data_IF_227686068740
#
_entry.id   IF_227686068740
#
_cell.length_a   1.000
_cell.length_b   1.000
_cell.length_c   1.000
_cell.angle_alpha   90.00
_cell.angle_beta   90.00
_cell.angle_gamma   90.00
#
_symmetry.space_group_name_H-M   'P 1'
#
loop_
_entity.id
_entity.type
_entity.pdbx_description
1 polymer ?
#
# COMPACT_ATOMS: atom_id res chain seq x y z
N UNK A 1 42.83 26.21 9.78
CA UNK A 1 41.57 26.84 10.21
C UNK A 1 40.70 25.18 9.09
N UNK A 2 40.49 24.50 9.70
CA UNK A 2 39.18 23.53 9.10
C UNK A 2 38.20 23.76 9.12
N UNK A 3 37.43 24.32 7.93
CA UNK A 3 35.82 24.53 7.83
C UNK A 3 35.09 23.26 8.45
N UNK A 4 34.34 23.83 8.61
CA UNK A 4 33.10 22.99 9.64
C UNK A 4 32.26 21.85 8.72
N UNK A 5 32.77 20.38 8.63
CA UNK A 5 32.11 19.73 7.75
C UNK A 5 30.19 20.41 7.51
N UNK A 6 29.65 20.59 6.93
CA UNK A 6 28.27 20.46 6.52
C UNK A 6 27.83 18.84 6.44
N UNK A 7 27.45 18.48 7.67
CA UNK A 7 26.87 17.23 8.16
C UNK A 7 25.48 17.20 7.52
N UNK A 8 24.88 17.45 6.27
CA UNK A 8 23.65 16.98 5.85
C UNK A 8 22.93 15.84 6.28
N UNK A 9 21.90 16.48 6.63
CA UNK A 9 20.84 15.70 7.72
C UNK A 9 20.12 14.22 6.43
N UNK A 10 20.44 14.37 5.26
CA UNK A 10 20.22 13.61 4.47
C UNK A 10 21.42 12.28 4.10
N UNK A 11 21.08 11.34 3.52
CA UNK A 11 21.80 10.12 3.07
C UNK A 11 22.08 10.60 1.95
N UNK A 12 24.13 10.66 1.50
CA UNK A 12 24.20 10.84 0.05
C UNK A 12 23.36 9.99 -0.75
N UNK A 13 23.32 10.54 -2.15
CA UNK A 13 22.72 9.57 -3.01
C UNK A 13 23.54 8.59 -3.22
N UNK A 14 23.01 7.52 -3.86
CA UNK A 14 23.42 5.95 -4.67
C UNK A 14 24.60 6.19 -5.07
N UNK A 15 25.42 6.67 -4.11
CA UNK A 15 27.12 6.68 -5.72
C UNK A 15 27.49 5.50 -6.30
N UNK A 16 27.05 4.43 -6.05
CA UNK A 16 27.67 3.01 -6.88
C UNK A 16 26.82 3.37 -8.15
N UNK A 17 25.50 3.76 -8.27
CA UNK A 17 24.80 3.86 -9.74
C UNK A 17 24.52 5.28 -10.15
N UNK A 18 25.03 6.17 -9.55
CA UNK A 18 25.03 7.37 -10.18
C UNK A 18 26.23 7.66 -11.14
N UNK A 19 27.10 7.20 -10.67
CA UNK A 19 28.05 7.57 -11.46
C UNK A 19 27.95 6.63 -12.84
N UNK A 20 27.29 5.29 -12.69
CA UNK A 20 27.31 4.57 -14.63
C UNK A 20 26.00 5.86 -15.24
N UNK A 21 25.57 6.62 -14.94
CA UNK A 21 24.86 7.81 -15.34
C UNK A 21 25.10 9.27 -15.87
N UNK A 22 26.10 8.96 -16.97
CA UNK A 22 26.54 10.10 -17.39
C UNK A 22 26.43 10.19 -18.73
N UNK A 23 26.42 11.33 -19.47
CA UNK A 23 25.52 11.30 -21.21
C UNK A 23 26.22 10.68 -22.20
N UNK A 24 27.16 10.34 -22.13
CA UNK A 24 27.60 9.27 -23.27
C UNK A 24 27.73 7.32 -22.71
N UNK A 25 27.83 7.29 -21.42
CA UNK A 25 26.76 6.19 -21.20
C UNK A 25 25.74 6.04 -21.08
N UNK A 26 24.64 7.12 -21.62
CA UNK A 26 23.05 6.57 -21.53
C UNK A 26 23.01 6.79 -23.07
N UNK A 27 23.91 7.42 -23.72
CA UNK A 27 23.77 7.98 -25.46
C UNK A 27 24.14 6.00 -26.16
N UNK A 28 25.11 5.40 -25.40
CA UNK A 28 25.62 4.49 -25.97
C UNK A 28 24.76 2.88 -25.26
N UNK A 29 23.91 3.54 -24.07
CA UNK A 29 22.57 2.78 -23.48
C UNK A 29 23.79 1.68 -22.66
N UNK A 30 24.87 1.83 -22.20
CA UNK A 30 25.54 1.30 -21.25
C UNK A 30 25.07 1.56 -19.48
N UNK A 31 24.32 2.38 -19.40
CA UNK A 31 23.63 2.95 -18.38
C UNK A 31 22.67 1.61 -17.72
N UNK A 32 22.65 1.25 -16.79
CA UNK A 32 22.37 0.21 -15.75
C UNK A 32 20.63 0.57 -16.09
N UNK A 33 20.34 -0.38 -16.52
CA UNK A 33 18.78 -0.57 -16.37
C UNK A 33 17.97 -0.80 -15.13
N UNK A 34 17.57 -0.49 -14.14
CA UNK A 34 16.64 -0.93 -12.64
C UNK A 34 16.39 -2.88 -12.50
N UNK A 35 16.81 -2.71 -11.74
CA UNK A 35 16.24 -4.43 -11.77
C UNK A 35 15.31 -4.82 -11.65
N UNK A 36 14.85 -5.76 -12.78
CA UNK A 36 13.76 -6.29 -12.58
C UNK A 36 12.52 -6.37 -11.12
N UNK A 37 11.22 -5.90 -11.66
CA UNK A 37 10.29 -6.06 -10.58
C UNK A 37 10.23 -7.80 -9.81
N UNK A 38 10.03 -7.98 -7.99
CA UNK A 38 10.46 -8.96 -7.75
C UNK A 38 9.15 -9.17 -8.04
N UNK A 39 8.79 -11.05 -8.24
CA UNK A 39 8.21 -11.47 -8.57
C UNK A 39 7.96 -12.49 -7.49
N UNK A 40 8.31 -12.65 -6.68
CA UNK A 40 8.82 -13.87 -5.19
C UNK A 40 7.79 -12.30 -3.90
N UNK A 41 7.67 -13.01 -3.06
CA UNK A 41 7.18 -12.18 -1.74
C UNK A 41 8.20 -11.11 -1.52
N UNK A 42 7.88 -10.41 -0.92
CA UNK A 42 8.76 -9.54 -0.23
C UNK A 42 8.18 -8.28 0.97
N UNK A 43 8.82 -7.97 2.26
CA UNK A 43 7.99 -7.79 3.38
C UNK A 43 7.19 -5.69 3.04
N UNK A 44 6.38 -5.85 3.17
CA UNK A 44 5.73 -4.53 2.78
C UNK A 44 4.63 -4.08 3.73
N UNK A 45 4.98 -2.91 4.95
CA UNK A 45 4.99 -2.56 6.26
C UNK A 45 5.02 -3.56 6.79
N UNK A 46 5.71 -4.07 7.61
CA UNK A 46 5.41 -5.40 8.53
C UNK A 46 4.76 -6.56 7.87
N UNK A 47 4.07 -6.65 6.56
CA UNK A 47 3.35 -8.02 6.37
C UNK A 47 4.18 -8.56 4.72
N UNK A 48 4.43 -9.79 5.05
CA UNK A 48 4.73 -10.01 3.44
C UNK A 48 3.72 -10.16 2.50
N UNK A 49 4.07 -9.42 1.19
CA UNK A 49 3.56 -9.04 -0.09
C UNK A 49 3.70 -10.39 -1.09
N UNK A 50 2.65 -10.68 -2.01
CA UNK A 50 2.99 -11.89 -2.57
C UNK A 50 2.74 -10.80 -4.30
N UNK A 51 3.25 -11.10 -4.84
CA UNK A 51 2.47 -10.64 -6.30
C UNK A 51 1.83 -11.21 -6.91
N UNK A 52 1.33 -12.50 -7.00
CA UNK A 52 0.43 -13.57 -7.18
C UNK A 52 -0.92 -13.23 -6.65
N UNK A 53 -1.02 -12.38 -5.01
CA UNK A 53 -2.60 -12.35 -4.42
C UNK A 53 -2.66 -11.31 -4.68
N UNK A 54 -4.50 -11.46 -4.85
CA UNK A 54 -5.52 -10.20 -4.90
C UNK A 54 -4.63 -8.88 -4.14
N UNK A 55 -4.68 -7.92 -4.79
CA UNK A 55 -3.96 -6.41 -4.24
C UNK A 55 -4.40 -6.20 -3.10
N UNK A 56 -6.24 -6.22 -2.96
CA UNK A 56 -6.89 -6.06 -1.57
C UNK A 56 -7.12 -7.68 -1.04
N UNK A 57 -6.37 -8.12 -0.13
CA UNK A 57 -6.45 -9.20 1.01
C UNK A 57 -7.41 -8.69 1.82
N UNK A 58 -8.80 -10.02 1.79
CA UNK A 58 -9.44 -10.12 2.46
C UNK A 58 -9.19 -9.23 4.02
N UNK A 59 -10.27 -8.75 5.16
CA UNK A 59 -10.13 -8.60 6.13
C UNK A 59 -9.65 -9.70 7.61
N UNK A 60 -10.39 -10.68 6.83
CA UNK A 60 -10.48 -11.77 7.38
C UNK A 60 -8.62 -12.78 7.30
N UNK A 61 -8.16 -12.56 5.84
CA UNK A 61 -7.02 -13.35 6.05
C UNK A 61 -5.59 -12.39 6.40
N UNK A 62 -5.91 -11.35 7.38
CA UNK A 62 -5.25 -10.64 8.21
C UNK A 62 -5.68 -10.87 9.29
N UNK A 63 -6.77 -11.85 9.89
CA UNK A 63 -7.31 -11.94 11.12
C UNK A 63 -8.52 -11.20 11.64
N UNK A 64 -8.70 -10.26 11.18
CA UNK A 64 -9.53 -8.57 11.36
C UNK A 64 -11.02 -9.55 11.08
N UNK A 65 -11.93 -9.71 11.88
CA UNK A 65 -12.77 -10.61 12.15
C UNK A 65 -14.18 -10.02 11.64
N UNK A 66 -14.81 -10.17 10.83
CA UNK A 66 -16.20 -9.94 10.09
C UNK A 66 -16.80 -9.60 10.81
N UNK A 67 -17.76 -7.87 10.93
CA UNK A 67 -18.83 -7.90 12.26
C UNK A 67 -20.27 -8.07 11.14
N UNK A 68 -20.21 -7.93 9.89
CA UNK A 68 -21.36 -8.64 9.31
C UNK A 68 -21.49 -10.04 8.38
N UNK A 69 -22.19 -10.64 8.35
CA UNK A 69 -22.28 -11.72 7.21
C UNK A 69 -21.75 -11.61 6.11
N UNK A 70 -21.11 -12.81 5.46
CA UNK A 70 -20.43 -12.23 3.80
C UNK A 70 -21.68 -12.13 2.61
N UNK A 71 -23.02 -13.37 3.40
CA UNK A 71 -24.14 -13.41 2.58
C UNK A 71 -25.31 -12.60 3.47
N UNK A 72 -25.61 -12.07 2.85
CA UNK A 72 -26.91 -11.12 3.58
C UNK A 72 -28.43 -10.53 2.64
N UNK A 73 -29.42 -11.65 2.96
CA UNK A 73 -30.76 -10.94 2.14
C UNK A 73 -31.29 -9.63 2.19
N UNK A 74 -30.71 -8.87 0.78
CA UNK A 74 -30.98 -7.43 1.14
C UNK A 74 -32.27 -6.97 1.16
N UNK A 75 -33.54 -7.52 0.91
CA UNK A 75 -34.78 -7.33 1.23
C UNK A 75 -35.08 -7.41 2.44
N UNK A 76 -34.39 -8.43 2.93
CA UNK A 76 -34.85 -8.50 4.75
C UNK A 76 -33.88 -7.46 5.37
N UNK A 77 -32.58 -7.33 4.88
CA UNK A 77 -32.07 -5.95 5.54
C UNK A 77 -32.59 -4.52 5.40
N UNK A 78 -33.21 -4.45 4.32
CA UNK A 78 -34.18 -3.12 3.87
C UNK A 78 -35.23 -2.77 4.73
N UNK A 79 -35.88 -4.24 5.00
CA UNK A 79 -37.52 -4.05 5.81
C UNK A 79 -36.64 -3.76 7.51
N UNK A 80 -35.92 -4.34 7.85
CA UNK A 80 -35.22 -3.92 9.16
C UNK A 80 -34.92 -2.36 9.11
N UNK A 81 -33.98 -1.90 8.33
CA UNK A 81 -33.90 -0.16 8.35
C UNK A 81 -35.19 0.93 8.30
N UNK A 82 -35.81 -0.10 7.26
CA UNK A 82 -37.59 0.63 6.83
C UNK A 82 -38.27 0.43 8.56
N UNK A 83 -38.25 -0.46 9.18
CA UNK A 83 -38.81 -0.14 10.57
C UNK A 83 -38.16 0.82 11.25
N UNK A 84 -36.70 0.32 11.59
CA UNK A 84 -35.90 1.40 12.28
C UNK A 84 -35.68 2.80 12.14
N UNK A 85 -35.99 3.10 10.70
CA UNK A 85 -36.14 4.91 10.32
C UNK A 85 -37.27 5.38 11.09
N UNK A 86 -38.41 4.06 10.57
CA UNK A 86 -39.98 4.81 11.13
C UNK A 86 -39.76 5.13 13.20
N UNK A 87 -39.49 3.78 13.17
CA UNK A 87 -39.21 3.72 14.32
C UNK A 87 -38.13 5.09 15.59
N UNK A 88 -37.38 5.24 14.75
CA UNK A 88 -36.32 6.46 15.25
C UNK A 88 -36.92 7.76 15.15
N UNK A 89 -37.70 8.33 14.13
CA UNK A 89 -38.83 8.97 13.96
C UNK A 89 -39.46 9.03 14.85
N UNK A 90 -40.61 7.89 15.14
CA UNK A 90 -41.82 8.29 16.37
C UNK A 90 -40.94 8.59 18.04
N UNK A 91 -39.64 8.71 17.91
CA UNK A 91 -39.08 8.31 19.35
C UNK A 91 -38.25 10.19 19.42
N UNK A 92 -38.34 10.22 18.54
CA UNK A 92 -37.88 12.00 18.42
C UNK A 92 -38.92 12.61 18.37
N UNK A 93 -40.55 12.61 18.10
CA UNK A 93 -41.69 13.29 18.62
C UNK A 93 -42.12 13.46 19.80
#
# INVERSE_FOLDING_TARGET
MGEPQQVSALPPPPMQYIKEYTDENIQEGLAPKPPPPIKDSYMMFGNQFQCDDLIIRPLESQGIERLHPMQFDHKKELRKLNMSILINFLDLL
#
